data_IF_181818836030
#
_entry.id   IF_181818836030
#
_cell.length_a   1.000
_cell.length_b   1.000
_cell.length_c   1.000
_cell.angle_alpha   90.00
_cell.angle_beta   90.00
_cell.angle_gamma   90.00
#
_symmetry.space_group_name_H-M   'P 1'
#
loop_
_entity.id
_entity.type
_entity.pdbx_description
1 polymer ?
#
# COMPACT_ATOMS: atom_id res chain seq x y z
N UNK A 1 31.02 6.10 29.47
CA UNK A 1 31.11 4.59 29.58
C UNK A 1 29.79 4.42 27.98
N UNK A 2 29.73 4.13 27.17
CA UNK A 2 29.49 3.40 25.93
C UNK A 2 28.29 3.10 26.43
N UNK A 3 27.25 3.36 24.87
CA UNK A 3 25.74 3.29 24.49
C UNK A 3 25.29 1.64 24.36
N UNK A 4 24.25 1.23 25.12
CA UNK A 4 23.79 0.13 24.68
C UNK A 4 22.20 0.55 23.98
N UNK A 5 23.15 0.12 22.65
CA UNK A 5 22.02 0.51 21.32
C UNK A 5 21.27 -1.04 21.59
N UNK A 6 19.57 -0.57 22.33
CA UNK A 6 18.91 -1.71 21.88
C UNK A 6 18.19 -1.74 20.14
N UNK A 7 18.79 -2.20 19.44
CA UNK A 7 18.62 -2.41 18.56
C UNK A 7 17.10 -2.94 18.17
N UNK A 8 16.41 -3.18 16.81
CA UNK A 8 14.45 -3.31 17.15
C UNK A 8 15.03 -5.14 17.02
N UNK A 9 13.37 -5.49 18.12
CA UNK A 9 13.53 -6.34 18.66
C UNK A 9 13.61 -7.94 17.34
N UNK A 10 14.78 -8.65 17.59
CA UNK A 10 14.95 -9.68 16.57
C UNK A 10 13.73 -10.48 16.80
N UNK A 11 12.76 -10.52 16.15
CA UNK A 11 11.95 -11.30 16.29
C UNK A 11 12.27 -13.07 16.45
N UNK A 12 11.93 -13.26 17.45
CA UNK A 12 12.32 -14.66 18.24
C UNK A 12 12.42 -15.85 17.01
N UNK A 13 13.25 -17.13 17.14
CA UNK A 13 13.13 -17.89 15.73
C UNK A 13 12.27 -18.71 15.73
N UNK A 14 11.19 -18.72 16.67
CA UNK A 14 9.69 -19.06 16.31
C UNK A 14 9.41 -17.93 15.12
N UNK A 15 9.09 -16.89 15.79
CA UNK A 15 8.36 -15.70 14.74
C UNK A 15 8.66 -15.66 13.32
N UNK A 16 10.07 -16.14 12.83
CA UNK A 16 10.73 -16.15 11.75
C UNK A 16 10.18 -17.60 10.97
N UNK A 17 10.69 -18.94 11.72
CA UNK A 17 9.67 -19.96 11.39
C UNK A 17 8.32 -19.58 10.63
N UNK A 18 7.91 -19.00 11.86
CA UNK A 18 6.22 -18.87 11.06
C UNK A 18 6.23 -18.42 10.30
N UNK A 19 6.70 -16.51 9.54
CA UNK A 19 7.02 -16.34 8.31
C UNK A 19 7.56 -17.18 6.64
N UNK A 20 8.65 -17.69 7.35
CA UNK A 20 9.21 -18.39 6.24
C UNK A 20 7.59 -19.79 5.53
N UNK A 21 7.29 -20.31 7.07
CA UNK A 21 6.08 -20.84 6.63
C UNK A 21 5.04 -20.46 5.68
N UNK A 22 4.53 -19.30 5.70
CA UNK A 22 3.74 -18.72 5.45
C UNK A 22 4.32 -18.57 3.63
N UNK A 23 5.77 -17.93 3.63
CA UNK A 23 6.45 -17.94 1.76
C UNK A 23 5.90 -19.09 1.53
N UNK A 24 6.84 -19.80 1.66
CA UNK A 24 6.45 -21.63 1.30
C UNK A 24 4.73 -21.55 0.77
N UNK A 25 4.05 -21.12 1.97
CA UNK A 25 2.53 -22.04 1.51
C UNK A 25 2.36 -20.86 0.06
N UNK A 26 2.78 -19.59 0.23
CA UNK A 26 2.53 -18.64 -1.20
C UNK A 26 3.12 -19.50 -1.97
N UNK A 27 4.51 -19.66 -2.37
CA UNK A 27 4.82 -20.51 -3.54
C UNK A 27 4.17 -21.77 -3.73
N UNK A 28 3.62 -22.70 -2.45
CA UNK A 28 3.18 -23.99 -3.56
C UNK A 28 1.49 -23.37 -3.58
N UNK A 29 1.13 -22.61 -3.33
CA UNK A 29 -0.22 -21.74 -3.82
C UNK A 29 -0.18 -21.60 -5.41
N UNK A 30 0.93 -20.74 -5.70
CA UNK A 30 1.36 -20.07 -6.77
C UNK A 30 1.46 -21.46 -7.83
N UNK A 31 2.42 -22.40 -7.56
CA UNK A 31 2.75 -23.40 -8.19
C UNK A 31 1.70 -24.38 -8.43
N UNK A 32 0.84 -24.61 -7.36
CA UNK A 32 -0.51 -25.44 -7.91
C UNK A 32 -1.49 -24.64 -8.98
N UNK A 33 -1.48 -23.41 -8.50
CA UNK A 33 -2.54 -21.93 -9.64
C UNK A 33 -1.75 -22.55 -10.80
N UNK A 34 -0.67 -22.36 -11.43
CA UNK A 34 0.14 -22.30 -12.34
C UNK A 34 0.12 -23.24 -13.18
N UNK A 35 0.01 -24.77 -12.47
CA UNK A 35 -0.21 -26.19 -12.61
C UNK A 35 -1.88 -25.76 -13.54
N UNK A 36 -2.25 -25.60 -12.76
CA UNK A 36 -3.83 -25.52 -12.91
C UNK A 36 -3.89 -24.79 -14.49
N UNK A 37 -3.62 -23.66 -13.90
CA UNK A 37 -4.14 -22.96 -15.04
C UNK A 37 -3.26 -22.95 -16.92
N UNK A 38 -1.91 -23.92 -16.58
CA UNK A 38 -1.78 -24.13 -17.44
C UNK A 38 -2.18 -25.68 -18.42
N UNK A 39 -3.08 -26.19 -17.41
CA UNK A 39 -3.90 -27.26 -17.60
C UNK A 39 -5.42 -26.82 -18.31
N UNK A 40 -5.96 -25.89 -17.93
CA UNK A 40 -6.82 -24.55 -18.63
C UNK A 40 -6.94 -24.02 -19.57
N UNK A 41 -5.81 -23.78 -19.75
CA UNK A 41 -5.53 -22.60 -20.94
C UNK A 41 -5.93 -23.40 -22.62
N UNK A 42 -5.47 -25.01 -22.79
CA UNK A 42 -5.73 -25.17 -24.22
C UNK A 42 -7.33 -25.96 -23.84
N UNK A 43 -7.68 -26.36 -22.69
CA UNK A 43 -9.34 -26.79 -22.41
C UNK A 43 -10.47 -25.58 -22.22
N UNK A 44 -9.90 -24.88 -21.73
CA UNK A 44 -11.05 -23.65 -21.54
C UNK A 44 -10.76 -22.35 -22.12
N UNK A 45 -11.38 -22.30 -23.44
CA UNK A 45 -10.94 -20.82 -24.63
C UNK A 45 -11.44 -19.41 -23.89
N UNK A 46 -12.29 -19.52 -22.92
CA UNK A 46 -12.46 -18.20 -22.35
C UNK A 46 -11.13 -18.02 -20.80
N UNK A 47 -10.85 -18.96 -20.56
CA UNK A 47 -9.48 -18.77 -19.71
C UNK A 47 -8.51 -18.08 -20.64
N UNK A 48 -8.40 -19.07 -21.88
CA UNK A 48 -7.31 -18.15 -22.87
C UNK A 48 -7.12 -16.84 -23.32
N UNK A 49 -8.52 -16.45 -23.74
CA UNK A 49 -9.03 -15.21 -23.99
C UNK A 49 -8.23 -14.41 -22.91
N UNK A 50 -9.01 -14.69 -22.26
CA UNK A 50 -8.94 -13.57 -20.59
C UNK A 50 -7.55 -13.09 -20.18
N UNK A 51 -6.68 -14.52 -20.49
CA UNK A 51 -5.50 -14.49 -19.50
C UNK A 51 -3.57 -14.12 -20.58
N UNK A 52 -4.50 -14.94 -22.04
CA UNK A 52 -3.21 -14.99 -22.94
C UNK A 52 -3.77 -14.45 -24.03
N UNK A 53 -4.86 -14.11 -24.50
CA UNK A 53 -5.31 -13.41 -25.35
C UNK A 53 -4.88 -14.33 -27.14
N UNK A 54 -4.36 -13.35 -28.13
CA UNK A 54 -4.01 -13.91 -29.27
C UNK A 54 -2.10 -13.94 -29.19
N UNK A 55 -1.49 -14.76 -27.84
CA UNK A 55 -0.31 -15.10 -27.45
C UNK A 55 -0.68 -16.70 -28.01
N UNK A 56 0.80 -17.09 -28.30
CA UNK A 56 0.57 -18.89 -28.87
C UNK A 56 1.61 -18.97 -27.47
N UNK A 57 0.25 -19.82 -26.96
CA UNK A 57 0.69 -21.44 -25.60
C UNK A 57 2.32 -21.53 -25.46
N UNK A 58 2.50 -22.13 -26.76
CA UNK A 58 3.41 -22.72 -26.50
C UNK A 58 5.04 -22.19 -26.24
N UNK A 59 5.79 -21.48 -26.79
CA UNK A 59 6.46 -20.61 -26.04
C UNK A 59 6.73 -19.86 -25.12
N UNK A 60 5.45 -19.72 -24.45
CA UNK A 60 5.22 -19.04 -23.81
C UNK A 60 5.27 -20.05 -22.30
N UNK A 61 4.55 -21.66 -22.54
CA UNK A 61 4.02 -22.31 -21.67
C UNK A 61 6.09 -23.40 -21.68
N UNK A 62 7.03 -23.21 -22.63
CA UNK A 62 8.53 -23.50 -22.59
C UNK A 62 9.08 -23.09 -21.64
N UNK A 63 8.88 -21.61 -21.29
CA UNK A 63 9.70 -20.79 -20.54
C UNK A 63 9.10 -20.86 -18.67
N UNK A 64 7.39 -20.55 -18.94
CA UNK A 64 6.93 -20.41 -18.08
C UNK A 64 6.55 -21.92 -16.87
N UNK A 65 6.76 -22.99 -17.21
CA UNK A 65 6.50 -24.03 -16.92
C UNK A 65 7.58 -24.22 -15.66
N UNK A 66 9.18 -24.41 -16.63
CA UNK A 66 10.37 -24.32 -15.83
C UNK A 66 10.26 -23.26 -14.75
N UNK A 67 10.56 -21.80 -14.73
CA UNK A 67 10.30 -20.89 -14.35
C UNK A 67 9.33 -20.38 -13.41
N UNK A 68 8.17 -20.42 -13.80
CA UNK A 68 6.80 -20.09 -12.86
C UNK A 68 6.26 -21.92 -11.65
N UNK A 69 6.42 -22.48 -12.71
CA UNK A 69 5.29 -23.38 -12.17
C UNK A 69 6.29 -24.44 -11.24
N UNK A 70 7.85 -24.95 -11.77
CA UNK A 70 8.31 -25.53 -11.17
C UNK A 70 9.66 -24.70 -10.09
N UNK A 71 9.72 -23.83 -10.54
CA UNK A 71 10.48 -22.35 -9.96
C UNK A 71 9.95 -22.26 -8.23
N UNK A 72 8.05 -22.20 -8.66
CA UNK A 72 8.04 -22.34 -7.32
C UNK A 72 7.36 -23.56 -6.65
N UNK A 73 7.46 -24.14 -7.26
CA UNK A 73 7.31 -25.50 -6.34
C UNK A 73 8.60 -25.65 -5.42
N UNK A 74 10.09 -25.32 -6.06
CA UNK A 74 11.12 -26.16 -5.23
C UNK A 74 11.09 -24.53 -4.49
N UNK A 75 10.51 -23.60 -4.47
CA UNK A 75 10.82 -22.31 -3.89
C UNK A 75 9.59 -22.96 -2.22
N UNK A 76 8.81 -23.67 -2.80
CA UNK A 76 7.79 -24.41 -1.36
C UNK A 76 8.90 -25.30 -1.21
N UNK A 77 9.65 -26.10 -1.58
CA UNK A 77 10.51 -26.72 -1.14
C UNK A 77 11.34 -26.23 0.13
N UNK A 78 11.52 -25.00 -0.27
CA UNK A 78 12.89 -24.50 0.70
C UNK A 78 14.17 -23.83 -0.05
N UNK A 79 13.90 -23.95 -1.23
CA UNK A 79 15.43 -24.04 -2.19
C UNK A 79 14.82 -21.96 -2.46
N UNK A 80 16.46 -21.84 -1.63
CA UNK A 80 15.91 -20.10 -2.02
C UNK A 80 16.20 -19.60 -3.00
N UNK A 81 17.41 -19.67 -4.10
CA UNK A 81 17.72 -19.34 -5.31
C UNK A 81 16.32 -19.91 -6.16
N UNK A 82 15.43 -20.79 -5.91
CA UNK A 82 14.49 -20.85 -6.87
C UNK A 82 13.66 -20.14 -6.65
N UNK A 83 12.89 -19.38 -5.31
CA UNK A 83 12.19 -18.46 -4.91
C UNK A 83 12.37 -17.25 -5.58
N UNK A 84 14.06 -16.65 -5.86
CA UNK A 84 14.17 -15.62 -6.53
C UNK A 84 13.94 -15.65 -8.09
N UNK A 85 14.32 -17.06 -8.55
CA UNK A 85 14.31 -17.38 -10.07
C UNK A 85 12.70 -17.15 -10.21
N UNK A 86 11.59 -17.93 -9.44
CA UNK A 86 10.29 -17.50 -9.69
C UNK A 86 9.57 -16.39 -9.58
N UNK A 87 10.04 -15.77 -8.46
CA UNK A 87 9.62 -14.27 -8.07
C UNK A 87 10.32 -13.25 -9.34
N UNK A 88 11.49 -13.46 -9.61
CA UNK A 88 11.89 -12.50 -10.70
C UNK A 88 11.21 -12.91 -12.36
N UNK A 89 11.05 -14.06 -12.25
CA UNK A 89 10.30 -14.56 -13.61
C UNK A 89 8.96 -14.27 -13.77
N UNK A 90 8.11 -14.04 -12.69
CA UNK A 90 6.49 -13.46 -12.33
C UNK A 90 6.71 -11.96 -12.87
N UNK A 91 7.66 -11.59 -12.11
CA UNK A 91 7.69 -9.88 -12.73
C UNK A 91 7.39 -9.62 -13.58
N UNK A 92 8.92 -10.40 -14.82
CA UNK A 92 9.23 -10.17 -15.98
C UNK A 92 7.87 -10.94 -16.68
N UNK A 93 7.11 -11.58 -16.18
CA UNK A 93 6.05 -12.09 -17.32
C UNK A 93 4.78 -10.95 -16.68
N UNK A 94 4.47 -10.44 -15.82
CA UNK A 94 3.37 -9.69 -15.16
C UNK A 94 3.91 -8.09 -16.15
N UNK A 95 5.12 -7.85 -16.47
CA UNK A 95 5.36 -6.54 -16.71
C UNK A 95 5.31 -6.48 -18.89
N UNK A 96 5.56 -7.92 -18.87
CA UNK A 96 5.47 -8.19 -20.53
C UNK A 96 4.41 -8.25 -21.10
N UNK A 97 3.60 -9.00 -19.91
CA UNK A 97 2.05 -9.36 -20.07
C UNK A 97 1.05 -7.81 -20.15
N UNK A 98 1.53 -6.94 -19.15
CA UNK A 98 0.50 -5.61 -19.00
C UNK A 98 1.20 -4.52 -20.21
N UNK A 99 2.69 -5.05 -20.53
CA UNK A 99 2.94 -4.15 -22.02
C UNK A 99 2.10 -4.68 -23.53
N UNK A 100 1.76 -5.72 -23.25
CA UNK A 100 1.16 -6.20 -24.58
C UNK A 100 -0.28 -6.41 -24.04
N UNK A 101 -0.78 -6.21 -23.02
CA UNK A 101 -2.12 -5.86 -22.97
C UNK A 101 -2.58 -4.34 -23.35
N UNK A 102 -2.04 -3.92 -22.75
CA UNK A 102 -1.65 -2.25 -22.97
C UNK A 102 -1.49 -1.72 -24.49
N UNK A 103 -0.93 -2.75 -25.23
CA UNK A 103 -0.85 -2.85 -26.91
C UNK A 103 -2.38 -3.18 -27.51
N UNK A 104 -2.53 -3.91 -27.08
CA UNK A 104 -3.73 -5.43 -27.89
C UNK A 104 -4.87 -5.44 -27.58
N UNK A 105 -5.27 -4.71 -26.13
CA UNK A 105 -6.34 -4.72 -25.18
C UNK A 105 -6.87 -6.06 -25.22
N UNK A 106 -5.77 -7.01 -24.97
CA UNK A 106 -6.08 -8.74 -24.93
C UNK A 106 -5.07 -8.79 -23.71
N UNK A 107 -5.93 -10.05 -22.81
CA UNK A 107 -5.21 -10.58 -21.96
C UNK A 107 -5.61 -9.86 -20.63
N UNK A 108 -6.02 -9.57 -20.36
CA UNK A 108 -6.25 -7.59 -19.16
C UNK A 108 -6.53 -8.60 -17.77
N UNK A 109 -7.26 -9.95 -18.51
CA UNK A 109 -7.48 -10.32 -16.40
C UNK A 109 -6.52 -11.42 -16.04
N UNK A 110 -5.78 -11.66 -16.55
CA UNK A 110 -4.02 -12.26 -17.42
C UNK A 110 -3.15 -11.20 -16.43
N UNK A 111 -3.39 -9.70 -16.92
CA UNK A 111 -2.22 -8.99 -16.28
C UNK A 111 -2.68 -8.59 -14.57
N UNK A 112 -3.99 -8.46 -14.37
CA UNK A 112 -4.45 -8.69 -13.00
C UNK A 112 -3.74 -9.79 -12.25
N UNK A 113 -4.11 -10.97 -12.65
CA UNK A 113 -3.72 -12.50 -11.83
C UNK A 113 -2.08 -12.04 -11.69
N UNK A 114 -1.50 -11.87 -12.78
CA UNK A 114 0.02 -11.96 -12.49
C UNK A 114 0.81 -10.78 -12.08
N UNK A 115 0.00 -9.33 -11.75
CA UNK A 115 0.17 -8.33 -10.87
C UNK A 115 0.09 -8.91 -9.32
N UNK A 116 -1.00 -9.58 -9.04
CA UNK A 116 -1.05 -10.21 -7.86
C UNK A 116 0.09 -11.37 -7.65
N UNK A 117 -0.06 -12.29 -8.67
CA UNK A 117 1.35 -13.11 -8.25
C UNK A 117 2.68 -12.78 -8.02
N UNK A 118 3.23 -11.33 -8.96
CA UNK A 118 4.20 -11.26 -8.73
C UNK A 118 4.62 -10.11 -7.44
N UNK A 119 3.37 -9.14 -7.25
CA UNK A 119 2.90 -8.92 -5.47
C UNK A 119 3.50 -9.92 -4.75
N UNK A 120 2.87 -10.67 -4.39
CA UNK A 120 2.87 -11.80 -3.31
C UNK A 120 4.30 -12.81 -3.79
N UNK A 121 5.24 -12.89 -5.12
CA UNK A 121 5.98 -13.72 -4.72
C UNK A 121 7.24 -12.65 -4.47
N UNK A 122 6.98 -11.41 -5.02
CA UNK A 122 8.27 -10.45 -4.03
C UNK A 122 8.77 -10.34 -2.65
N UNK A 123 7.02 -10.06 -1.56
CA UNK A 123 6.95 -10.76 -0.42
C UNK A 123 7.16 -11.98 -0.31
N UNK A 124 6.87 -13.17 -0.97
CA UNK A 124 7.55 -14.24 -0.46
C UNK A 124 9.22 -14.63 -0.52
N UNK A 125 9.63 -14.43 -1.08
CA UNK A 125 11.49 -14.00 -2.28
C UNK A 125 11.55 -13.32 -0.57
N UNK A 126 11.39 -12.15 -0.42
CA UNK A 126 11.50 -11.72 0.44
C UNK A 126 11.85 -12.09 2.28
N UNK A 127 10.82 -12.41 2.22
CA UNK A 127 10.21 -13.10 3.69
C UNK A 127 11.27 -14.29 3.85
N UNK A 128 11.59 -15.21 2.47
CA UNK A 128 12.26 -16.24 2.60
C UNK A 128 13.91 -16.29 3.00
N UNK A 129 14.14 -14.90 2.18
CA UNK A 129 15.62 -14.78 1.98
C UNK A 129 16.40 -13.68 3.24
N UNK A 130 15.07 -12.92 3.64
CA UNK A 130 15.70 -12.20 4.71
C UNK A 130 14.93 -12.21 6.03
N UNK A 131 13.86 -13.15 6.15
CA UNK A 131 12.99 -13.75 7.54
C UNK A 131 11.91 -12.46 7.30
N UNK A 132 11.98 -11.50 7.13
CA UNK A 132 11.04 -9.76 7.54
C UNK A 132 11.22 -9.37 6.30
N UNK A 133 10.21 -8.28 5.64
CA UNK A 133 9.94 -7.26 4.80
C UNK A 133 11.44 -5.83 5.31
N UNK A 134 11.72 -5.60 4.00
CA UNK A 134 13.18 -4.50 4.18
C UNK A 134 12.10 -3.55 4.70
N UNK A 135 11.74 -2.78 5.10
CA UNK A 135 10.65 -1.93 5.88
C UNK A 135 11.66 -0.46 5.70
N UNK A 136 12.89 -0.39 5.69
CA UNK A 136 13.69 0.27 5.95
C UNK A 136 13.64 0.98 4.93
N UNK A 137 13.49 0.31 3.96
CA UNK A 137 13.98 1.26 2.48
C UNK A 137 12.89 2.39 2.28
N UNK A 138 11.72 1.89 2.68
CA UNK A 138 10.59 2.50 2.68
C UNK A 138 10.76 4.37 3.19
N UNK A 139 12.02 4.12 4.33
CA UNK A 139 12.50 5.76 4.68
C UNK A 139 13.58 6.06 4.00
N UNK A 140 14.01 6.00 3.25
CA UNK A 140 15.85 5.88 2.42
C UNK A 140 14.75 6.42 1.18
N UNK A 141 14.42 7.66 1.05
CA UNK A 141 14.03 8.00 -0.66
C UNK A 141 13.29 9.51 -0.41
N UNK A 142 12.88 9.59 -1.09
CA UNK A 142 12.00 11.30 -1.52
C UNK A 142 11.02 11.21 -0.27
N UNK A 143 10.75 10.67 0.50
CA UNK A 143 10.01 10.47 1.91
C UNK A 143 10.91 10.96 2.87
N UNK A 144 12.39 10.72 3.27
CA UNK A 144 12.74 10.87 3.80
C UNK A 144 12.66 12.41 4.57
N UNK A 145 12.33 12.47 5.47
CA UNK A 145 12.33 13.93 6.86
C UNK A 145 13.67 14.60 6.70
N UNK A 146 13.89 15.82 6.01
CA UNK A 146 14.78 16.95 6.17
C UNK A 146 14.54 17.98 6.87
N UNK A 147 15.51 18.58 7.88
CA UNK A 147 15.06 19.51 8.02
C UNK A 147 14.88 20.56 7.21
N UNK A 148 14.13 21.31 7.59
CA UNK A 148 13.91 22.51 7.53
C UNK A 148 14.80 23.56 7.57
N UNK A 149 14.79 24.80 6.56
CA UNK A 149 16.15 25.51 6.23
C UNK A 149 15.30 26.47 7.63
N UNK A 150 15.93 26.88 8.73
CA UNK A 150 15.44 27.93 9.51
C UNK A 150 15.91 29.24 9.19
N UNK A 151 16.80 29.75 8.53
CA UNK A 151 16.83 30.81 7.54
C UNK A 151 16.02 31.77 6.49
N UNK A 152 14.84 30.81 6.20
CA UNK A 152 14.06 31.30 5.08
C UNK A 152 12.74 31.68 5.77
N UNK A 153 12.18 32.85 4.92
CA UNK A 153 10.99 33.49 5.25
C UNK A 153 9.64 32.66 5.25
N UNK A 154 8.66 32.70 6.37
CA UNK A 154 7.84 31.83 6.76
C UNK A 154 6.86 31.90 5.55
N UNK A 155 6.99 33.00 4.45
CA UNK A 155 6.06 33.04 3.22
C UNK A 155 6.67 31.83 2.26
N UNK A 156 7.55 32.08 2.03
CA UNK A 156 8.66 30.85 1.40
C UNK A 156 8.13 29.27 1.83
N UNK A 157 8.38 28.84 3.17
CA UNK A 157 7.91 27.74 4.03
C UNK A 157 6.41 27.38 3.92
N UNK A 158 5.42 28.59 3.80
CA UNK A 158 3.88 28.24 3.48
C UNK A 158 3.80 27.68 1.93
N UNK A 159 4.23 28.58 0.92
CA UNK A 159 4.02 28.54 -0.36
C UNK A 159 4.92 26.94 -0.89
N UNK A 160 5.65 26.52 0.05
CA UNK A 160 6.99 25.42 -0.46
C UNK A 160 5.59 23.80 0.38
N UNK A 161 5.43 24.05 1.26
CA UNK A 161 4.50 23.78 2.18
C UNK A 161 2.92 23.66 1.30
N UNK A 162 2.70 24.71 0.58
CA UNK A 162 1.29 24.26 -0.39
C UNK A 162 1.50 23.71 -1.65
N UNK A 163 2.56 23.79 -1.95
CA UNK A 163 3.28 23.24 -3.26
C UNK A 163 3.23 21.91 -3.20
N UNK A 164 4.22 21.64 -2.06
CA UNK A 164 4.17 20.17 -1.78
C UNK A 164 3.15 19.53 -1.24
N UNK A 165 1.84 19.87 -0.82
CA UNK A 165 0.50 19.40 -0.47
C UNK A 165 0.29 19.21 -1.93
N UNK A 166 -0.29 20.37 -2.86
CA UNK A 166 -0.66 20.19 -4.27
C UNK A 166 -0.27 18.88 -4.98
N UNK A 167 1.28 19.00 -5.43
CA UNK A 167 2.16 18.09 -6.02
C UNK A 167 1.73 16.83 -5.41
N UNK A 168 1.80 16.35 -4.04
CA UNK A 168 1.26 15.14 -3.82
C UNK A 168 0.16 14.59 -3.34
N UNK A 169 -1.18 15.47 -2.80
CA UNK A 169 -2.22 15.40 -3.51
C UNK A 169 -2.81 14.93 -4.45
N UNK A 170 -2.71 15.52 -5.47
CA UNK A 170 -2.64 16.01 -7.26
C UNK A 170 -2.20 14.46 -7.53
N UNK A 171 -0.57 13.95 -7.48
CA UNK A 171 -0.47 12.81 -7.96
C UNK A 171 -0.92 11.52 -7.16
N UNK A 172 -1.24 11.90 -6.16
CA UNK A 172 -1.83 10.31 -5.22
C UNK A 172 -3.01 10.57 -5.44
N UNK A 173 -4.37 11.59 -5.59
CA UNK A 173 -5.65 11.50 -5.79
C UNK A 173 -6.11 11.74 -6.78
N UNK A 174 -5.57 12.51 -7.63
CA UNK A 174 -5.83 12.23 -9.60
C UNK A 174 -5.21 12.19 -10.54
N UNK A 175 -3.52 12.17 -10.63
CA UNK A 175 -2.77 11.63 -11.87
C UNK A 175 -2.69 10.25 -11.41
N UNK A 176 -2.45 9.31 -10.00
CA UNK A 176 -2.20 8.00 -10.23
C UNK A 176 -3.78 7.01 -10.38
N UNK A 177 -4.68 7.93 -9.55
CA UNK A 177 -6.33 6.90 -10.29
C UNK A 177 -6.84 7.15 -11.32
N UNK A 178 -5.99 8.62 -11.98
CA UNK A 178 -6.63 8.72 -13.35
C UNK A 178 -6.07 7.76 -14.29
N UNK A 179 -4.89 7.47 -13.87
CA UNK A 179 -4.04 6.26 -14.48
C UNK A 179 -3.94 4.94 -14.47
N UNK A 180 -4.83 4.50 -13.48
CA UNK A 180 -4.95 3.47 -12.81
C UNK A 180 -6.46 2.88 -13.75
N UNK A 181 -7.25 4.03 -13.82
CA UNK A 181 -8.73 4.07 -14.28
C UNK A 181 -8.30 3.98 -16.12
N UNK A 182 -7.64 4.45 -16.54
CA UNK A 182 -7.03 4.18 -17.95
C UNK A 182 -7.02 2.70 -18.95
N UNK A 183 -5.68 2.38 -17.48
CA UNK A 183 -5.02 1.19 -17.66
C UNK A 183 -6.50 -0.09 -17.48
N UNK A 184 -7.44 0.27 -16.21
CA UNK A 184 -8.44 -0.49 -16.04
C UNK A 184 -9.37 -1.01 -17.17
N UNK A 185 -9.48 0.02 -17.93
CA UNK A 185 -10.66 0.36 -19.16
C UNK A 185 -9.57 -0.09 -20.38
N UNK A 186 -8.22 -0.09 -20.76
CA UNK A 186 -7.52 -0.41 -21.63
C UNK A 186 -7.15 -1.96 -21.85
N UNK A 187 -7.13 -2.42 -20.50
CA UNK A 187 -7.03 -3.81 -20.01
C UNK A 187 -8.91 -4.63 -20.35
N UNK A 188 -9.40 -3.91 -20.34
CA UNK A 188 -10.97 -4.16 -20.25
C UNK A 188 -11.22 -5.49 -19.52
N UNK A 189 -10.78 -4.51 -18.04
CA UNK A 189 -11.12 -5.68 -16.92
C UNK A 189 -12.12 -4.47 -15.93
N UNK A 190 -12.42 -3.30 -16.62
CA UNK A 190 -13.45 -2.74 -15.41
C UNK A 190 -14.51 -3.51 -15.55
N UNK A 191 -15.39 -3.75 -14.40
CA UNK A 191 -16.35 -3.60 -13.86
C UNK A 191 -17.32 -2.80 -14.26
N UNK A 192 -18.61 -3.08 -14.88
CA UNK A 192 -19.39 -1.96 -15.50
C UNK A 192 -20.54 -1.62 -13.85
N UNK A 193 -20.41 -0.48 -13.27
CA UNK A 193 -21.68 -0.05 -12.84
C UNK A 193 -23.02 -0.61 -12.77
N UNK A 194 -24.29 -1.09 -12.17
CA UNK A 194 -25.05 -1.42 -12.39
C UNK A 194 -26.08 -0.69 -13.24
N UNK A 195 -26.72 -0.53 -13.85
CA UNK A 195 -27.49 0.65 -14.66
C UNK A 195 -28.60 1.10 -13.32
N UNK A 196 -28.97 2.50 -13.83
CA UNK A 196 -30.23 3.31 -13.06
C UNK A 196 -29.54 3.67 -12.12
N UNK A 197 -30.49 3.64 -10.98
CA UNK A 197 -30.16 4.60 -9.82
C UNK A 197 -28.85 3.90 -8.88
N UNK A 198 -28.36 2.76 -9.50
CA UNK A 198 -26.75 2.63 -8.90
C UNK A 198 -25.76 3.33 -9.86
N UNK A 199 -25.22 3.63 -11.04
CA UNK A 199 -25.04 4.05 -11.97
C UNK A 199 -24.75 6.10 -11.48
N UNK A 200 -25.54 6.20 -9.89
CA UNK A 200 -25.62 7.95 -9.70
C UNK A 200 -25.53 7.77 -8.38
N UNK A 201 -26.27 6.88 -7.64
CA UNK A 201 -25.73 6.73 -6.22
C UNK A 201 -24.23 6.31 -5.48
N UNK A 202 -23.63 5.35 -6.41
CA UNK A 202 -22.31 5.14 -6.46
C UNK A 202 -21.24 5.81 -6.27
N UNK A 203 -21.06 6.81 -7.38
CA UNK A 203 -20.60 8.15 -7.41
C UNK A 203 -20.86 9.60 -6.25
N UNK A 204 -22.03 9.57 -6.43
CA UNK A 204 -22.86 10.18 -5.46
C UNK A 204 -21.86 10.22 -3.81
N UNK A 205 -22.47 8.41 -3.27
CA UNK A 205 -21.32 8.63 -2.26
C UNK A 205 -19.80 8.58 -1.82
N UNK A 206 -19.68 8.64 -3.88
CA UNK A 206 -17.97 8.67 -3.31
C UNK A 206 -17.83 10.17 -3.20
N UNK A 207 -18.65 11.36 -3.72
CA UNK A 207 -18.44 12.34 -3.41
C UNK A 207 -18.57 12.93 -1.84
N UNK A 208 -19.52 12.46 -1.47
CA UNK A 208 -20.14 12.26 -0.59
C UNK A 208 -18.62 11.94 0.71
N UNK A 209 -18.54 10.82 0.63
CA UNK A 209 -16.96 10.51 1.62
C UNK A 209 -16.15 11.19 1.07
N UNK A 210 -15.66 11.34 -0.03
CA UNK A 210 -14.58 12.79 -0.12
C UNK A 210 -14.69 13.61 0.34
N UNK A 211 -16.09 14.68 0.64
CA UNK A 211 -15.78 15.35 0.84
C UNK A 211 -15.90 15.19 2.61
N UNK A 212 -16.28 14.65 3.15
CA UNK A 212 -16.05 13.93 5.00
C UNK A 212 -14.48 13.97 5.14
N UNK A 213 -14.59 12.96 4.36
CA UNK A 213 -12.70 12.51 4.43
C UNK A 213 -11.99 14.02 4.25
N UNK A 214 -11.97 14.51 3.30
CA UNK A 214 -11.21 15.80 3.53
C UNK A 214 -11.53 16.71 4.64
N UNK A 215 -12.56 16.78 5.10
CA UNK A 215 -13.06 17.86 6.00
C UNK A 215 -12.01 17.18 7.21
N UNK A 216 -12.25 15.63 7.56
CA UNK A 216 -11.73 15.48 8.43
C UNK A 216 -9.76 15.34 8.47
N UNK A 217 -9.23 15.01 7.22
CA UNK A 217 -7.93 15.89 6.56
C UNK A 217 -7.87 16.94 7.52
N UNK A 218 -8.53 18.31 6.82
CA UNK A 218 -8.41 19.75 7.55
C UNK A 218 -8.20 19.89 8.49
N UNK A 219 -9.04 18.99 9.44
CA UNK A 219 -9.16 19.12 10.75
C UNK A 219 -8.03 19.08 11.66
N UNK A 220 -7.57 17.42 10.89
CA UNK A 220 -6.11 16.62 11.61
C UNK A 220 -5.40 18.16 11.48
N UNK A 221 -4.67 18.43 10.09
CA UNK A 221 -3.87 19.18 9.55
C UNK A 221 -3.94 20.60 10.63
N UNK A 222 -5.25 20.94 10.65
CA UNK A 222 -5.74 22.41 11.74
C UNK A 222 -5.10 21.74 13.22
N UNK A 223 -5.52 20.56 13.90
CA UNK A 223 -5.42 20.56 14.99
C UNK A 223 -3.38 20.21 15.44
N UNK A 224 -2.98 19.40 14.37
CA UNK A 224 -1.26 19.56 14.41
C UNK A 224 -0.60 20.95 14.38
N UNK A 225 -1.52 21.95 13.52
CA UNK A 225 -0.75 23.04 13.45
C UNK A 225 -1.02 23.73 14.57
N UNK A 226 -2.20 24.19 15.16
CA UNK A 226 -2.45 25.22 16.46
C UNK A 226 -2.07 24.27 17.24
N UNK A 227 -2.14 23.06 18.23
CA UNK A 227 -1.60 22.47 19.16
C UNK A 227 -0.41 21.69 19.17
N UNK A 228 0.38 21.70 18.00
CA UNK A 228 1.60 20.73 17.88
C UNK A 228 2.84 21.08 18.02
N UNK A 229 2.65 23.22 17.96
CA UNK A 229 4.03 23.67 18.03
C UNK A 229 4.82 23.78 16.77
N UNK A 230 3.99 23.34 15.49
CA UNK A 230 4.54 22.98 14.41
C UNK A 230 3.56 22.77 13.36
N UNK A 231 4.37 22.62 11.81
CA UNK A 231 3.34 21.94 10.55
C UNK A 231 3.23 20.46 10.25
N UNK A 232 2.03 20.06 9.44
CA UNK A 232 1.74 19.42 9.43
C UNK A 232 2.64 18.20 8.30
N UNK A 233 3.40 19.16 8.17
CA UNK A 233 4.11 18.54 7.07
C UNK A 233 5.84 18.57 7.54
N UNK A 234 6.78 17.75 6.63
CA UNK A 234 8.15 17.02 6.85
C UNK A 234 8.99 18.28 7.16
N UNK A 235 8.63 19.74 7.14
CA UNK A 235 9.29 20.74 7.18
C UNK A 235 9.69 21.00 8.85
N UNK A 236 8.47 20.84 9.77
CA UNK A 236 8.46 21.22 10.85
C UNK A 236 7.85 20.33 12.35
N UNK A 237 8.71 19.04 12.27
CA UNK A 237 8.18 18.14 13.07
C UNK A 237 7.73 18.65 14.51
N UNK A 238 6.10 18.51 14.76
CA UNK A 238 5.38 18.76 15.86
C UNK A 238 6.72 18.61 17.27
N UNK A 239 6.96 19.80 18.12
CA UNK A 239 7.60 19.58 19.40
C UNK A 239 6.80 18.77 20.76
N UNK A 240 5.55 18.89 19.88
CA UNK A 240 4.50 18.69 21.49
C UNK A 240 3.69 17.21 20.95
N UNK A 241 3.55 16.38 21.45
CA UNK A 241 2.48 15.24 21.38
C UNK A 241 1.09 15.58 21.25
N UNK A 242 0.65 15.59 19.75
CA UNK A 242 -1.07 16.22 19.53
C UNK A 242 -1.94 14.63 19.89
N UNK A 243 -2.89 15.32 20.99
CA UNK A 243 -3.80 14.20 21.02
C UNK A 243 -5.14 14.77 21.11
N UNK A 244 -5.43 16.46 20.22
CA UNK A 244 -6.69 16.88 20.65
C UNK A 244 -7.06 17.05 18.96
N UNK A 245 -8.13 17.35 19.00
CA UNK A 245 -8.93 17.66 17.83
C UNK A 245 -9.17 16.14 17.37
N UNK A 246 -9.48 15.69 16.11
CA UNK A 246 -9.82 13.97 15.82
C UNK A 246 -8.69 13.29 16.05
N UNK A 247 -7.53 13.60 16.45
CA UNK A 247 -6.48 12.60 17.69
C UNK A 247 -7.35 12.15 18.69
N UNK A 248 -7.70 12.31 19.03
CA UNK A 248 -8.74 12.24 20.55
C UNK A 248 -9.16 10.77 20.29
N UNK A 249 -9.62 10.82 18.90
CA UNK A 249 -10.60 9.29 19.06
C UNK A 249 -9.92 8.40 17.69
N UNK A 250 -9.10 9.13 17.44
CA UNK A 250 -8.24 7.90 16.13
C UNK A 250 -6.36 8.40 16.33
N UNK A 251 -5.94 7.34 16.19
CA UNK A 251 -4.12 7.91 16.49
C UNK A 251 -3.71 8.63 15.15
N UNK A 252 -4.14 8.14 14.23
CA UNK A 252 -4.07 8.59 12.61
C UNK A 252 -4.79 8.99 11.87
N UNK A 253 -5.71 10.13 12.02
CA UNK A 253 -6.86 10.73 11.60
C UNK A 253 -6.10 11.27 10.27
N UNK A 254 -5.06 11.34 9.62
CA UNK A 254 -4.54 11.70 8.39
C UNK A 254 -4.19 10.84 7.44
N UNK A 255 -3.58 9.61 7.93
CA UNK A 255 -3.76 8.20 7.23
C UNK A 255 -5.35 7.50 7.03
N UNK A 256 -6.20 8.16 7.81
CA UNK A 256 -7.19 7.28 7.98
C UNK A 256 -8.22 8.24 6.68
N UNK A 257 -7.56 9.57 6.88
CA UNK A 257 -8.22 10.67 5.73
C UNK A 257 -7.75 10.05 4.21
N UNK A 258 -6.62 9.90 3.84
CA UNK A 258 -5.83 9.69 2.98
C UNK A 258 -6.48 8.22 2.19
N UNK A 259 -6.50 7.14 3.26
CA UNK A 259 -7.21 6.28 2.92
C UNK A 259 -8.48 6.27 1.69
N UNK A 260 -9.35 6.71 2.62
CA UNK A 260 -10.74 7.23 2.84
C UNK A 260 -10.86 8.06 1.25
N UNK A 261 -10.13 9.14 0.92
CA UNK A 261 -9.96 9.70 -0.15
C UNK A 261 -9.46 9.14 -1.28
N UNK A 262 -8.39 8.19 -0.88
CA UNK A 262 -7.98 7.01 -2.25
C UNK A 262 -9.23 6.60 -2.35
N UNK A 263 -10.20 5.74 -1.66
CA UNK A 263 -11.07 4.56 -1.54
C UNK A 263 -12.60 5.51 -2.33
N UNK A 264 -12.92 6.77 -1.73
CA UNK A 264 -13.91 7.83 -2.35
C UNK A 264 -13.54 7.92 -3.76
N UNK A 265 -12.14 8.71 -4.44
CA UNK A 265 -12.17 8.84 -5.83
C UNK A 265 -12.42 7.62 -6.39
N UNK A 266 -12.12 6.20 -6.43
CA UNK A 266 -12.28 4.89 -6.68
C UNK A 266 -13.87 4.85 -6.99
N UNK A 267 -14.48 5.27 -5.93
CA UNK A 267 -16.18 5.23 -6.48
C UNK A 267 -16.16 6.43 -7.10
N UNK A 268 -16.04 7.65 -6.94
CA UNK A 268 -16.46 8.72 -8.23
C UNK A 268 -15.82 8.22 -9.65
N UNK A 269 -15.18 7.18 -9.35
CA UNK A 269 -14.49 7.03 -10.81
C UNK A 269 -15.05 5.75 -11.28
N UNK A 270 -15.82 4.97 -10.54
CA UNK A 270 -16.37 3.50 -10.77
C UNK A 270 -15.58 2.65 -11.36
N UNK A 271 -14.07 2.83 -10.76
CA UNK A 271 -12.90 1.26 -10.64
C UNK A 271 -12.86 1.05 -9.42
N UNK A 272 -12.52 -0.12 -9.75
CA UNK A 272 -12.55 -1.11 -8.25
C UNK A 272 -10.88 -1.14 -7.97
N UNK A 273 -9.86 -1.14 -9.78
CA UNK A 273 -8.86 -1.19 -9.46
C UNK A 273 -8.01 -0.18 -8.46
N UNK A 274 -8.88 1.32 -8.40
CA UNK A 274 -8.46 2.67 -7.83
C UNK A 274 -8.95 2.14 -5.87
N UNK A 275 -9.94 1.56 -6.34
CA UNK A 275 -10.47 1.34 -4.53
C UNK A 275 -9.07 0.38 -4.25
N UNK A 276 -8.79 -1.22 -4.95
CA UNK A 276 -7.63 -1.90 -4.51
C UNK A 276 -6.48 -0.97 -4.44
N UNK A 277 -6.28 -0.03 -5.14
CA UNK A 277 -4.82 0.41 -4.74
C UNK A 277 -4.78 1.16 -3.72
N UNK A 278 -6.37 1.95 -2.83
CA UNK A 278 -6.21 2.56 -1.51
C UNK A 278 -6.23 1.26 -0.72
N UNK A 279 -7.20 0.32 -0.75
CA UNK A 279 -6.65 -0.89 0.51
C UNK A 279 -5.26 -1.52 0.47
N UNK A 280 -4.28 -1.74 -0.79
CA UNK A 280 -3.17 -2.15 -0.67
C UNK A 280 -2.24 -0.90 -0.14
N UNK A 281 -2.29 0.40 -0.41
CA UNK A 281 -1.52 1.15 0.04
C UNK A 281 -2.05 1.30 1.79
N UNK A 282 -2.88 1.32 2.10
CA UNK A 282 -2.90 1.19 3.52
C UNK A 282 -2.48 -0.02 4.34
N UNK A 283 -2.59 -0.43 3.53
CA UNK A 283 -2.16 -2.34 3.96
C UNK A 283 -0.17 -2.12 4.55
N UNK A 284 0.19 -1.42 2.82
CA UNK A 284 1.79 -0.95 3.46
C UNK A 284 2.20 0.16 3.98
N UNK A 285 0.56 1.02 4.18
CA UNK A 285 1.31 1.82 5.11
C UNK A 285 1.32 1.04 6.37
N UNK A 286 0.59 0.67 7.00
CA UNK A 286 -0.12 -0.15 8.39
C UNK A 286 1.34 -1.12 8.58
N UNK A 287 1.74 -1.87 7.57
CA UNK A 287 2.84 -2.72 8.05
C UNK A 287 4.37 -2.25 8.26
N UNK A 288 4.30 -1.26 7.44
CA UNK A 288 6.02 -1.12 6.90
C UNK A 288 6.17 0.34 7.18
N UNK A 289 5.03 1.36 7.48
CA UNK A 289 5.59 2.74 7.56
C UNK A 289 5.24 3.17 9.16
N UNK A 290 4.06 2.71 9.11
CA UNK A 290 3.48 2.81 11.10
C UNK A 290 4.31 2.38 11.58
N UNK A 291 5.04 1.50 12.37
CA UNK A 291 5.73 0.40 12.89
C UNK A 291 7.05 1.33 13.18
N UNK A 292 7.62 2.06 11.93
CA UNK A 292 8.41 3.14 11.88
C UNK A 292 8.57 4.69 12.95
N UNK A 293 7.06 5.16 12.23
CA UNK A 293 6.32 6.06 13.16
C UNK A 293 6.31 6.25 14.29
N UNK A 294 5.33 5.26 15.08
CA UNK A 294 4.60 5.09 16.18
C UNK A 294 6.28 4.64 17.08
N UNK A 295 7.52 4.63 16.30
CA UNK A 295 9.02 3.88 17.15
C UNK A 295 9.64 5.17 17.34
N UNK A 296 9.63 6.32 16.28
CA UNK A 296 9.79 7.14 16.71
C UNK A 296 9.15 8.43 17.59
N UNK A 297 8.07 8.11 17.68
CA UNK A 297 6.91 9.04 18.43
C UNK A 297 7.03 8.58 19.96
N UNK A 298 7.96 6.82 20.36
CA UNK A 298 7.73 6.35 21.46
C UNK A 298 9.27 6.66 21.65
N UNK A 299 10.33 6.84 21.18
CA UNK A 299 11.71 7.50 21.29
C UNK A 299 11.58 8.90 21.68
N UNK A 300 10.94 9.70 21.15
CA UNK A 300 10.81 11.05 21.63
C UNK A 300 9.75 11.37 22.47
N UNK A 301 8.79 10.84 22.56
CA UNK A 301 7.51 11.03 23.64
C UNK A 301 7.15 10.03 24.75
N UNK A 302 8.49 9.09 25.11
CA UNK A 302 8.19 8.26 25.74
C UNK A 302 6.62 7.52 26.21
N UNK A 303 6.97 7.76 28.16
CA UNK A 303 5.38 7.11 28.05
C UNK A 303 4.45 8.18 28.19
N UNK A 304 4.13 9.36 28.35
CA UNK A 304 3.01 9.76 27.10
C UNK A 304 2.15 9.40 26.04
N UNK A 305 3.11 8.80 24.81
CA UNK A 305 2.96 8.39 23.43
C UNK A 305 2.43 6.66 23.60
N UNK A 306 3.25 5.80 25.18
CA UNK A 306 2.92 5.02 25.22
C UNK A 306 1.40 5.32 25.76
N UNK A 307 1.04 5.70 27.05
CA UNK A 307 -0.68 5.63 27.09
C UNK A 307 -1.61 6.24 26.28
N UNK A 308 -0.83 7.16 25.85
CA UNK A 308 -1.76 7.65 24.46
C UNK A 308 -2.33 6.27 23.46
N UNK A 309 -1.09 5.46 23.13
CA UNK A 309 -1.32 4.40 21.96
C UNK A 309 -2.03 3.52 23.01
N UNK A 310 -2.42 3.19 24.32
CA UNK A 310 -3.07 2.23 24.59
C UNK A 310 -3.92 2.64 24.90
N UNK A 311 -4.86 3.87 24.84
CA UNK A 311 -6.52 4.50 24.84
C UNK A 311 -6.93 4.82 23.45
N UNK A 312 -5.93 5.07 22.28
CA UNK A 312 -6.64 5.50 20.97
C UNK A 312 -6.68 4.44 20.10
N UNK A 313 -7.09 4.26 19.13
CA UNK A 313 -7.15 2.89 18.24
C UNK A 313 -6.37 3.12 16.76
N UNK A 314 -5.88 3.00 16.59
CA UNK A 314 -4.80 3.66 15.53
C UNK A 314 -6.06 4.05 13.74
N UNK A 315 -7.13 3.13 13.59
CA UNK A 315 -8.17 2.90 12.37
C UNK A 315 -9.45 3.06 12.74
N UNK A 316 -10.09 3.07 13.92
CA UNK A 316 -11.42 2.64 14.62
C UNK A 316 -11.60 3.37 15.52
N UNK A 317 -12.25 4.46 15.46
CA UNK A 317 -12.57 5.82 16.51
C UNK A 317 -12.79 5.04 17.99
N UNK A 318 -12.56 5.57 19.14
CA UNK A 318 -12.70 5.59 20.55
C UNK A 318 -13.68 6.26 21.20
N UNK A 319 -14.46 6.13 21.05
CA UNK A 319 -15.43 7.06 21.85
C UNK A 319 -15.83 7.88 23.34
N UNK A 320 -14.79 7.25 24.43
CA UNK A 320 -14.31 7.73 25.43
C UNK A 320 -13.08 8.30 25.13
N UNK A 321 -12.52 8.92 23.87
CA UNK A 321 -10.84 9.46 23.93
C UNK A 321 -10.35 9.81 24.89
N UNK A 322 -9.20 9.87 24.89
CA UNK A 322 -8.14 10.79 25.97
C UNK A 322 -8.40 12.05 26.29
N UNK A 323 -9.15 12.56 26.91
CA UNK A 323 -9.02 13.88 27.45
C UNK A 323 -7.91 14.72 26.90
N UNK A 324 -7.95 15.81 25.85
CA UNK A 324 -6.93 17.09 25.89
C UNK A 324 -6.33 17.19 26.72
N UNK A 325 -4.73 17.12 26.95
CA UNK A 325 -3.87 17.61 28.13
C UNK A 325 -4.40 18.44 28.89
N UNK A 326 -4.20 18.15 30.74
CA UNK A 326 -5.11 18.79 32.01
C UNK A 326 -4.97 20.61 31.51
N UNK A 327 -6.27 21.27 32.17
CA UNK A 327 -6.04 22.24 31.79
C UNK A 327 -5.32 22.80 33.35
N UNK A 328 -3.75 23.63 32.92
CA UNK A 328 -3.48 24.08 33.71
C UNK A 328 -3.22 25.71 33.85
#
# INVERSE_FOLDING_TARGET
MTAAASGPARGGPAVRGAVRTWARIWFAAQALGGAAWWVAVPTVPAVRAATLGSLDPLPVALLDVPLFVVGSALAAAGIRWAALVAASWTLVVAVALAGFATVTREAGVGVVVMAVAALGSLVACALLLLGRLPSRWALIGPFAARPADASAATSRHVAATAAQIVVFWGAFLVVAPLAIRWLELRWRVAVPLPDGAAAVAVPTAGIVVLVLASALGIWSAAAMSTRGGGTPLPAATATRLVIAGPYRFVRNPMALAGVTQAAAVGLVLGSWMVVAYAVIGSSLWNHVVRPGEEADLEARFGDPFRRYRDAVRCWVPTFPGVPATPRT
#
